data_IF_629893484902
#
_entry.id   IF_629893484902
#
_cell.length_a   1.000
_cell.length_b   1.000
_cell.length_c   1.000
_cell.angle_alpha   90.00
_cell.angle_beta   90.00
_cell.angle_gamma   90.00
#
_symmetry.space_group_name_H-M   'P 1'
#
loop_
_entity.id
_entity.type
_entity.pdbx_description
1 polymer ?
#
# COMPACT_ATOMS: atom_id res chain seq x y z
N UNK A 1 12.85 -2.12 -8.45
CA UNK A 1 11.95 -0.71 -8.47
C UNK A 1 13.12 -0.04 -9.11
N UNK A 2 14.28 -0.07 -9.70
CA UNK A 2 14.88 0.94 -10.52
C UNK A 2 14.76 0.85 -12.12
N UNK A 3 12.98 0.62 -12.35
CA UNK A 3 13.22 0.46 -14.03
C UNK A 3 11.23 1.26 -13.49
N UNK A 4 10.96 1.81 -12.80
CA UNK A 4 9.73 2.47 -12.62
C UNK A 4 9.97 3.92 -12.20
N UNK A 5 9.98 4.79 -13.32
CA UNK A 5 10.22 5.91 -13.11
C UNK A 5 9.43 6.76 -11.97
N UNK A 6 9.94 7.25 -11.18
CA UNK A 6 9.64 8.19 -9.60
C UNK A 6 10.50 9.29 -9.25
N UNK A 7 9.42 10.06 -8.92
CA UNK A 7 10.09 10.96 -8.96
C UNK A 7 10.77 11.74 -7.42
N UNK A 8 10.44 10.85 -6.30
CA UNK A 8 10.53 10.80 -4.85
C UNK A 8 10.65 8.59 -4.79
N UNK A 9 11.34 8.37 -4.22
CA UNK A 9 11.28 7.47 -3.53
C UNK A 9 11.62 7.38 -1.60
N UNK A 10 10.60 6.82 -1.11
CA UNK A 10 10.30 7.67 0.69
C UNK A 10 10.21 6.13 0.98
N UNK A 11 11.55 5.58 2.37
CA UNK A 11 11.48 4.56 2.95
C UNK A 11 11.12 4.88 4.18
N UNK A 12 9.88 4.33 4.83
CA UNK A 12 9.77 4.64 5.64
C UNK A 12 10.52 3.67 6.89
N UNK A 13 10.98 3.87 7.77
CA UNK A 13 11.76 2.90 8.54
C UNK A 13 11.33 3.04 10.18
N UNK A 14 11.50 2.06 10.84
CA UNK A 14 11.19 1.74 12.51
C UNK A 14 12.54 1.00 13.32
N UNK A 15 11.72 -0.47 13.66
CA UNK A 15 13.07 -1.36 14.45
C UNK A 15 14.20 -1.51 13.18
N UNK A 16 15.24 -1.27 13.62
CA UNK A 16 16.15 -1.33 12.43
C UNK A 16 16.69 -0.63 11.71
N UNK A 17 16.06 0.27 11.65
CA UNK A 17 16.17 2.19 11.20
C UNK A 17 17.94 2.20 10.26
N UNK A 18 19.01 1.99 11.39
CA UNK A 18 19.79 2.40 10.80
C UNK A 18 21.04 1.23 9.78
N UNK A 19 20.54 -0.23 10.22
CA UNK A 19 20.36 -1.20 9.15
C UNK A 19 19.71 -0.99 7.62
N UNK A 20 18.74 -0.38 7.98
CA UNK A 20 17.89 -0.34 6.54
C UNK A 20 18.29 1.26 5.97
N UNK A 21 19.14 1.85 6.65
CA UNK A 21 19.89 3.16 5.82
C UNK A 21 21.25 3.00 5.58
N UNK A 22 21.81 2.02 5.82
CA UNK A 22 22.83 1.45 5.72
C UNK A 22 23.22 0.64 4.40
N UNK A 23 22.22 -0.30 4.06
CA UNK A 23 21.84 -0.95 2.71
C UNK A 23 21.29 0.01 1.41
N UNK A 24 20.36 0.76 2.16
CA UNK A 24 19.88 1.51 1.21
C UNK A 24 20.45 2.41 0.61
N UNK A 25 21.34 3.35 1.32
CA UNK A 25 22.12 4.37 0.92
C UNK A 25 21.54 5.86 0.95
N UNK A 26 21.51 6.56 -0.42
CA UNK A 26 21.30 7.49 -0.58
C UNK A 26 20.37 7.10 -1.66
N UNK A 27 19.72 5.74 -1.76
CA UNK A 27 18.46 5.95 -2.79
C UNK A 27 17.66 6.45 -2.71
N UNK A 28 16.90 6.19 -1.21
CA UNK A 28 16.13 6.94 -0.58
C UNK A 28 15.83 7.78 0.08
N UNK A 29 14.85 8.78 0.28
CA UNK A 29 14.62 9.40 1.19
C UNK A 29 14.53 8.78 2.42
N UNK A 30 14.34 9.33 3.71
CA UNK A 30 13.91 8.24 5.09
C UNK A 30 12.70 9.28 5.78
N UNK A 31 11.79 8.44 6.26
CA UNK A 31 10.86 9.41 7.73
C UNK A 31 10.79 7.96 8.48
N UNK A 32 10.92 8.52 9.45
CA UNK A 32 10.91 7.35 11.14
C UNK A 32 9.64 7.15 11.28
N UNK A 33 9.26 5.91 11.57
CA UNK A 33 7.79 5.94 12.35
C UNK A 33 8.11 5.12 13.72
N UNK A 34 8.17 6.23 14.51
CA UNK A 34 8.65 5.83 15.63
C UNK A 34 7.87 4.92 16.75
N UNK A 35 6.67 5.21 16.67
CA UNK A 35 5.73 3.88 16.96
C UNK A 35 5.28 2.95 16.09
N UNK A 36 4.92 1.95 15.89
CA UNK A 36 4.12 1.31 15.03
C UNK A 36 2.93 0.98 15.13
N UNK A 37 2.07 2.04 14.86
CA UNK A 37 0.80 2.43 15.20
C UNK A 37 0.17 2.07 14.01
N UNK A 38 0.39 0.98 12.88
CA UNK A 38 -0.25 0.14 11.89
C UNK A 38 -0.06 1.06 10.31
N UNK A 39 -0.02 0.66 9.65
CA UNK A 39 0.54 1.30 7.95
C UNK A 39 -0.10 2.32 7.64
N UNK A 40 -1.49 2.76 7.78
CA UNK A 40 -1.90 4.17 7.74
C UNK A 40 -0.69 5.04 8.47
N UNK A 41 -0.34 4.73 9.58
CA UNK A 41 0.27 5.73 10.38
C UNK A 41 1.89 5.69 9.49
N UNK A 42 2.78 4.41 9.64
CA UNK A 42 3.36 4.47 8.57
C UNK A 42 3.53 5.44 7.50
N UNK A 43 2.36 5.24 6.44
CA UNK A 43 2.42 6.52 5.43
C UNK A 43 2.34 7.88 5.68
N UNK A 44 1.89 7.71 6.94
CA UNK A 44 1.33 9.79 7.39
C UNK A 44 3.14 10.20 8.02
N UNK A 45 3.74 9.49 7.77
CA UNK A 45 5.40 10.10 8.18
C UNK A 45 5.97 10.45 7.21
N UNK A 46 5.67 9.94 5.84
CA UNK A 46 5.76 10.64 5.00
C UNK A 46 5.09 11.71 3.62
N UNK A 47 4.05 12.45 4.95
CA UNK A 47 3.14 13.85 5.05
C UNK A 47 4.02 15.18 4.72
N UNK A 48 5.07 14.92 5.49
CA UNK A 48 5.76 16.52 5.10
C UNK A 48 6.22 16.55 3.71
N UNK A 49 6.81 15.24 3.04
CA UNK A 49 7.30 15.35 1.43
C UNK A 49 6.06 15.23 0.69
N UNK A 50 5.07 14.48 0.97
CA UNK A 50 3.76 14.28 0.43
C UNK A 50 2.18 14.97 0.12
N UNK A 51 2.44 15.16 1.48
CA UNK A 51 0.91 15.75 1.13
C UNK A 51 0.16 16.57 0.45
N UNK A 52 1.12 17.94 -0.01
CA UNK A 52 0.79 19.00 -0.61
C UNK A 52 0.97 18.38 -2.19
N UNK A 53 1.44 17.66 -2.72
CA UNK A 53 1.78 16.97 -3.98
C UNK A 53 0.40 16.36 -4.76
N UNK A 54 0.74 16.96 -6.22
CA UNK A 54 -0.58 16.37 -7.07
C UNK A 54 0.30 15.10 -7.64
N UNK A 55 -0.09 13.96 -8.03
CA UNK A 55 0.27 12.52 -8.77
C UNK A 55 -0.11 11.36 -8.11
N UNK A 56 0.40 10.44 -8.27
CA UNK A 56 -0.15 9.08 -8.03
C UNK A 56 1.26 8.54 -7.01
N UNK A 57 0.64 7.84 -5.65
CA UNK A 57 1.69 7.44 -4.55
C UNK A 57 1.59 5.79 -4.98
N UNK A 58 2.87 5.44 -5.12
CA UNK A 58 2.67 4.08 -5.28
C UNK A 58 3.08 3.68 -3.80
N UNK A 59 2.13 2.77 -3.08
CA UNK A 59 2.53 1.93 -1.68
C UNK A 59 3.03 0.60 -1.86
N UNK A 60 3.96 0.34 -1.13
CA UNK A 60 4.36 -1.14 -1.25
C UNK A 60 4.99 -1.53 0.26
N UNK A 61 4.92 -2.99 0.81
CA UNK A 61 5.32 -3.03 1.60
C UNK A 61 7.14 -3.70 1.59
N UNK A 62 7.67 -3.68 2.42
CA UNK A 62 9.44 -3.99 2.26
C UNK A 62 9.49 -5.30 2.35
N UNK A 63 8.12 -6.28 2.38
CA UNK A 63 8.76 -7.86 3.07
C UNK A 63 7.79 -8.83 1.86
N UNK A 64 7.49 -7.85 0.80
CA UNK A 64 7.22 -8.57 -0.43
C UNK A 64 7.97 -8.60 -1.62
N UNK A 65 8.87 -9.45 -1.80
CA UNK A 65 10.33 -9.18 -2.67
C UNK A 65 10.16 -10.14 -3.75
N UNK A 66 9.09 -10.68 -3.95
CA UNK A 66 8.24 -11.13 -5.91
C UNK A 66 7.43 -10.37 -6.38
N UNK A 67 7.71 -8.83 -5.85
CA UNK A 67 6.89 -7.79 -6.70
C UNK A 67 7.62 -7.68 -7.89
N UNK A 68 7.77 -8.00 -8.98
CA UNK A 68 8.08 -7.10 -10.12
C UNK A 68 7.80 -5.74 -10.75
N UNK A 69 9.33 -5.06 -11.35
CA UNK A 69 8.86 -3.83 -12.23
C UNK A 69 7.92 -3.79 -12.93
N UNK A 70 7.04 -4.79 -13.80
CA UNK A 70 6.29 -4.99 -14.95
C UNK A 70 5.21 -4.64 -13.63
N UNK A 71 4.77 -5.72 -13.02
CA UNK A 71 3.63 -5.90 -12.35
C UNK A 71 2.98 -4.07 -11.52
N UNK A 72 4.06 -3.62 -11.52
CA UNK A 72 4.01 -2.43 -10.59
C UNK A 72 3.83 -1.43 -11.56
N UNK A 73 4.43 -0.91 -12.74
CA UNK A 73 4.08 -0.73 -14.07
C UNK A 73 2.61 -1.12 -14.30
N UNK A 74 2.23 -2.19 -14.44
CA UNK A 74 0.79 -2.48 -15.03
C UNK A 74 0.12 -1.93 -13.95
N UNK A 75 0.33 -2.11 -12.66
CA UNK A 75 -1.20 -1.54 -11.21
C UNK A 75 -1.13 0.09 -11.91
N UNK A 76 -0.04 1.04 -11.76
CA UNK A 76 0.37 2.00 -12.16
C UNK A 76 -0.24 2.42 -13.54
N UNK A 77 -0.50 2.00 -14.56
CA UNK A 77 -1.14 2.28 -15.62
C UNK A 77 -2.87 1.76 -15.52
N UNK A 78 -3.41 0.75 -14.73
CA UNK A 78 -4.28 0.69 -14.87
C UNK A 78 -4.76 1.66 -14.12
N UNK A 79 -3.97 2.41 -13.12
CA UNK A 79 -4.69 3.19 -12.17
C UNK A 79 -5.06 4.53 -12.93
N UNK A 80 -4.04 4.89 -13.92
CA UNK A 80 -4.07 6.16 -14.57
C UNK A 80 -5.69 6.43 -15.93
N UNK A 81 -5.24 4.74 -16.24
CA UNK A 81 -6.28 4.35 -17.27
C UNK A 81 -7.38 4.59 -16.83
N UNK A 82 -8.43 3.99 -14.88
CA UNK A 82 -9.40 4.35 -15.14
C UNK A 82 -9.63 5.33 -14.12
N UNK A 83 -8.49 6.48 -13.79
CA UNK A 83 -8.31 7.60 -12.82
C UNK A 83 -9.09 6.94 -11.58
N UNK A 84 -8.58 6.32 -11.09
CA UNK A 84 -9.22 5.96 -9.79
C UNK A 84 -9.02 6.66 -8.93
N UNK A 85 -9.07 7.15 -7.62
CA UNK A 85 -8.61 7.20 -6.03
C UNK A 85 -8.14 5.99 -5.81
N UNK A 86 -7.97 4.96 -5.78
CA UNK A 86 -7.30 4.27 -4.93
C UNK A 86 -7.49 2.74 -5.87
N UNK A 87 -6.37 1.97 -6.49
CA UNK A 87 -5.83 0.65 -7.23
C UNK A 87 -5.27 0.31 -6.10
N UNK A 88 -5.78 -1.36 -5.96
CA UNK A 88 -5.28 -2.38 -5.03
C UNK A 88 -4.72 -3.57 -6.01
N UNK A 89 -3.38 -3.97 -5.89
CA UNK A 89 -2.84 -5.15 -6.34
C UNK A 89 -3.50 -6.22 -5.58
N UNK A 90 -4.59 -7.29 -6.40
CA UNK A 90 -5.19 -8.35 -5.59
C UNK A 90 -4.15 -9.74 -6.00
N UNK A 91 -4.49 -10.88 -5.51
CA UNK A 91 -4.05 -11.87 -6.12
C UNK A 91 -5.36 -13.17 -5.87
N UNK A 92 -5.51 -14.06 -6.75
CA UNK A 92 -6.08 -15.19 -6.08
C UNK A 92 -5.39 -16.32 -5.29
N UNK A 93 -5.46 -16.71 -3.69
CA UNK A 93 -4.93 -17.43 -3.03
C UNK A 93 -5.42 -18.92 -3.20
N UNK A 94 -4.66 -19.95 -3.09
CA UNK A 94 -5.04 -21.15 -2.60
C UNK A 94 -5.70 -21.38 -1.44
N UNK A 95 -4.40 -20.83 -0.42
CA UNK A 95 -4.65 -20.47 1.11
C UNK A 95 -5.08 -19.21 1.23
N UNK A 96 -5.91 -18.45 1.38
CA UNK A 96 -5.79 -17.12 1.82
C UNK A 96 -5.56 -16.63 3.52
N UNK A 97 -5.54 -17.70 3.82
CA UNK A 97 -5.18 -17.41 5.70
C UNK A 97 -4.13 -16.91 6.12
N UNK A 98 -4.70 -15.51 6.74
CA UNK A 98 -3.60 -14.27 7.09
C UNK A 98 -4.09 -12.87 6.52
N UNK A 99 -4.35 -13.20 5.32
CA UNK A 99 -4.34 -11.90 4.65
C UNK A 99 -5.46 -11.37 4.40
N UNK A 100 -5.79 -10.04 4.55
CA UNK A 100 -6.99 -9.02 4.30
C UNK A 100 -7.91 -9.68 2.63
N UNK A 101 -8.96 -9.68 3.48
CA UNK A 101 -9.72 -10.24 1.93
C UNK A 101 -10.22 -9.29 1.18
N UNK A 102 -10.30 -8.92 0.03
CA UNK A 102 -11.24 -7.98 -0.90
C UNK A 102 -13.21 -8.81 -1.24
N UNK A 103 -13.27 -7.64 -0.55
CA UNK A 103 -14.95 -7.96 -0.58
C UNK A 103 -15.14 -6.76 -1.53
N UNK A 104 -16.27 -7.97 -2.43
CA UNK A 104 -16.71 -7.11 -4.12
C UNK A 104 -18.33 -6.96 -4.07
N UNK A 105 -18.74 -5.63 -4.02
CA UNK A 105 -20.25 -4.97 -4.64
C UNK A 105 -21.01 -6.13 -5.17
N UNK A 106 -22.12 -6.00 -6.09
CA UNK A 106 -22.65 -6.66 -7.17
C UNK A 106 -22.53 -5.97 -7.87
N UNK A 107 -21.84 -4.43 -8.15
CA UNK A 107 -21.74 -4.54 -9.33
C UNK A 107 -19.72 -4.49 -9.90
N UNK A 108 -19.10 -5.19 -9.00
CA UNK A 108 -17.88 -5.88 -8.76
C UNK A 108 -16.98 -5.07 -8.65
N UNK A 109 -17.00 -4.00 -8.09
CA UNK A 109 -16.23 -2.90 -7.27
C UNK A 109 -15.98 -3.19 -5.92
N UNK A 110 -14.66 -3.12 -5.22
CA UNK A 110 -14.01 -3.17 -4.18
C UNK A 110 -14.81 -1.92 -3.02
N UNK A 111 -15.59 -2.66 -2.36
CA UNK A 111 -16.35 -2.60 -1.20
C UNK A 111 -15.50 -2.00 0.24
N UNK A 112 -14.81 -3.06 0.75
CA UNK A 112 -13.76 -3.12 1.63
C UNK A 112 -12.64 -4.68 1.19
N UNK A 113 -11.47 -3.37 2.14
CA UNK A 113 -10.48 -5.24 2.52
C UNK A 113 -11.27 -5.09 3.78
N UNK A 114 -11.18 -6.98 4.19
CA UNK A 114 -10.98 -7.48 5.55
C UNK A 114 -10.11 -8.33 6.09
N UNK A 115 -9.65 -7.27 7.06
CA UNK A 115 -8.50 -8.29 7.44
C UNK A 115 -8.58 -9.77 8.03
N UNK A 116 -8.18 -10.85 7.90
CA UNK A 116 -8.07 -12.22 8.52
C UNK A 116 -8.66 -12.17 9.79
N UNK A 117 -8.12 -11.45 10.86
CA UNK A 117 -8.47 -11.54 12.59
C UNK A 117 -10.26 -11.07 12.54
N UNK A 118 -10.34 -9.84 11.08
CA UNK A 118 -11.85 -9.21 11.98
C UNK A 118 -12.98 -10.19 10.67
N UNK A 119 -12.31 -10.55 9.58
CA UNK A 119 -13.17 -11.34 8.34
C UNK A 119 -14.26 -12.51 9.64
N UNK A 120 -15.50 -12.43 8.98
CA UNK A 120 -16.39 -13.92 8.89
C UNK A 120 -16.18 -14.71 8.69
N UNK A 121 -16.67 -15.80 9.11
CA UNK A 121 -17.03 -17.72 8.45
C UNK A 121 -16.93 -17.19 7.05
N UNK A 122 -18.19 -16.43 6.46
CA UNK A 122 -18.43 -16.21 4.98
C UNK A 122 -16.70 -15.59 3.92
N UNK A 123 -16.68 -14.50 4.90
CA UNK A 123 -15.79 -13.74 4.50
C UNK A 123 -14.43 -14.38 4.05
N UNK A 124 -13.90 -15.18 5.15
CA UNK A 124 -12.63 -15.90 5.16
C UNK A 124 -12.65 -17.22 3.89
N UNK A 125 -13.71 -17.50 3.43
CA UNK A 125 -13.57 -18.20 2.05
C UNK A 125 -14.16 -17.16 1.07
N UNK A 126 -13.49 -16.20 0.72
CA UNK A 126 -12.81 -15.11 -0.19
C UNK A 126 -11.75 -15.66 -0.46
N UNK A 127 -11.30 -16.01 -1.72
CA UNK A 127 -9.78 -16.58 -2.25
C UNK A 127 -9.21 -15.00 -3.31
N UNK A 128 -10.00 -14.05 -3.49
CA UNK A 128 -9.09 -12.63 -3.32
C UNK A 128 -8.78 -11.90 -2.49
N UNK A 129 -7.34 -11.98 -2.12
CA UNK A 129 -6.71 -11.69 -1.18
C UNK A 129 -5.63 -10.12 -2.02
N UNK A 130 -5.46 -9.38 -0.66
CA UNK A 130 -4.57 -7.99 -0.94
C UNK A 130 -3.51 -8.62 -0.84
N UNK A 131 -2.52 -7.81 -1.71
CA UNK A 131 -1.33 -7.94 -1.44
C UNK A 131 -0.49 -7.06 -0.81
N UNK A 132 -0.85 -5.96 -0.12
CA UNK A 132 -0.65 -4.89 0.36
C UNK A 132 0.08 -3.67 -0.50
N UNK A 133 0.01 -3.96 -1.59
CA UNK A 133 0.08 -2.69 -2.73
C UNK A 133 -0.71 -2.09 -3.48
N UNK A 134 -0.41 -0.85 -3.40
CA UNK A 134 -1.67 -0.06 -3.78
C UNK A 134 -1.25 1.05 -4.09
N UNK A 135 -1.74 1.80 -5.50
CA UNK A 135 -1.99 2.68 -6.54
C UNK A 135 -2.78 3.92 -5.36
N UNK A 136 -2.62 5.39 -5.31
CA UNK A 136 -3.59 6.40 -5.18
C UNK A 136 -3.45 7.38 -5.97
N UNK A 137 -4.10 8.01 -5.98
CA UNK A 137 -4.37 9.95 -6.01
C UNK A 137 -4.08 10.32 -4.91
N UNK A 138 -2.60 11.00 -4.98
CA UNK A 138 -1.62 11.44 -3.71
C UNK A 138 -2.23 12.23 -2.80
N UNK A 139 -3.43 13.03 -3.58
CA UNK A 139 -4.35 14.47 -2.49
C UNK A 139 -5.65 13.30 -1.74
N UNK A 140 -6.08 12.38 -2.39
CA UNK A 140 -6.80 11.89 -2.09
C UNK A 140 -6.74 10.58 -0.86
N UNK A 141 -5.18 10.16 -0.75
CA UNK A 141 -4.67 9.35 0.06
C UNK A 141 -4.53 9.93 1.41
N UNK A 142 -3.87 11.19 1.35
CA UNK A 142 -3.61 11.79 2.45
C UNK A 142 -4.67 12.63 3.32
N UNK A 143 -5.90 13.08 2.38
CA UNK A 143 -7.17 13.46 2.94
C UNK A 143 -7.39 12.22 3.80
N UNK A 144 -7.85 10.86 2.89
CA UNK A 144 -8.45 9.83 3.75
C UNK A 144 -7.94 9.98 5.23
N UNK A 145 -6.57 9.47 5.14
CA UNK A 145 -5.36 9.13 5.89
C UNK A 145 -6.12 10.16 7.16
N UNK A 146 -6.59 11.23 7.48
CA UNK A 146 -6.83 12.25 7.97
C UNK A 146 -8.35 11.33 9.29
N UNK A 147 -9.15 10.28 8.57
CA UNK A 147 -10.02 10.01 9.04
C UNK A 147 -9.90 8.32 9.27
N UNK A 148 -8.79 8.21 9.63
CA UNK A 148 -8.17 6.71 9.91
C UNK A 148 -8.18 6.88 11.60
N UNK A 149 -8.70 5.96 12.13
CA UNK A 149 -8.63 6.00 13.73
C UNK A 149 -7.74 4.45 13.82
N UNK A 150 -7.41 4.37 15.48
CA UNK A 150 -6.58 3.13 15.44
C UNK A 150 -7.47 2.15 16.45
N UNK A 151 -8.69 2.50 16.18
CA UNK A 151 -9.87 1.26 16.66
C UNK A 151 -10.07 0.18 16.19
#
# INVERSE_FOLDING_TARGET
ISMLHVDRLITVVGFGAERVKEQLGSQSEYVIQEQQLGTAHAVLQAAPHLADKDGVTLVVCGDTPLITSETMEALLQHHLQTKAKATILTALAEDPTGYGRIVRNKDGHVEKIVEHKDATEEERNIREINTGTYCFDNRALFEALTKVSND
#
